data_IF_565217986747
#
_entry.id   IF_565217986747
#
_cell.length_a   1.000
_cell.length_b   1.000
_cell.length_c   1.000
_cell.angle_alpha   90.00
_cell.angle_beta   90.00
_cell.angle_gamma   90.00
#
_symmetry.space_group_name_H-M   'P 1'
#
loop_
_entity.id
_entity.type
_entity.pdbx_description
1 polymer ?
#
# COMPACT_ATOMS: atom_id res chain seq x y z
N UNK A 1 -9.69 -38.31 -19.51
CA UNK A 1 -10.06 -36.92 -19.85
C UNK A 1 -9.99 -35.70 -18.94
N UNK A 2 -8.95 -35.34 -18.55
CA UNK A 2 -8.53 -33.87 -17.78
C UNK A 2 -9.39 -33.06 -17.74
N UNK A 3 -10.30 -32.42 -17.42
CA UNK A 3 -10.89 -30.95 -17.92
C UNK A 3 -9.53 -29.61 -17.62
N UNK A 4 -9.68 -29.21 -18.27
CA UNK A 4 -9.03 -28.25 -19.12
C UNK A 4 -9.51 -26.94 -17.73
N UNK A 5 -8.85 -26.72 -17.08
CA UNK A 5 -9.41 -25.66 -16.26
C UNK A 5 -9.41 -24.20 -16.72
N UNK A 6 -10.63 -23.90 -17.70
CA UNK A 6 -10.91 -22.70 -18.50
C UNK A 6 -10.06 -21.38 -17.68
N UNK A 7 -9.23 -20.88 -17.78
CA UNK A 7 -8.48 -19.48 -17.29
C UNK A 7 -9.48 -18.66 -17.30
N UNK A 8 -9.81 -18.16 -16.15
CA UNK A 8 -10.94 -17.12 -16.37
C UNK A 8 -10.80 -15.61 -17.59
N UNK A 9 -11.51 -15.53 -18.34
CA UNK A 9 -11.41 -15.00 -19.46
C UNK A 9 -10.85 -13.45 -18.41
N UNK A 10 -9.86 -12.24 -18.88
CA UNK A 10 -9.04 -11.75 -18.39
C UNK A 10 -10.04 -10.92 -19.01
N UNK A 11 -10.98 -10.05 -18.45
CA UNK A 11 -11.68 -9.02 -18.92
C UNK A 11 -10.83 -7.36 -19.36
N UNK A 12 -9.90 -7.30 -20.20
CA UNK A 12 -8.95 -6.30 -20.23
C UNK A 12 -10.43 -5.14 -20.94
N UNK A 13 -10.23 -4.26 -20.30
CA UNK A 13 -10.93 -3.07 -20.38
C UNK A 13 -9.46 -2.02 -21.13
N UNK A 14 -10.22 -1.33 -22.41
CA UNK A 14 -9.41 -0.20 -23.04
C UNK A 14 -9.10 0.47 -22.04
N UNK A 15 -7.88 1.15 -21.58
CA UNK A 15 -7.65 2.25 -21.17
C UNK A 15 -5.91 2.72 -21.38
N UNK A 16 -5.31 3.71 -20.58
CA UNK A 16 -4.22 4.10 -20.08
C UNK A 16 -3.35 5.13 -21.35
N UNK A 17 -3.82 5.42 -22.14
CA UNK A 17 -3.81 6.68 -22.91
C UNK A 17 -4.43 7.87 -23.72
N UNK A 18 -4.15 8.43 -23.82
CA UNK A 18 -5.85 9.38 -24.57
C UNK A 18 -5.96 9.43 -25.47
N UNK A 19 -4.67 8.35 -26.17
CA UNK A 19 -4.98 8.76 -28.03
C UNK A 19 -4.49 10.30 -28.33
N UNK A 20 -4.39 10.31 -29.75
CA UNK A 20 -4.39 11.70 -30.19
C UNK A 20 -3.38 11.85 -31.03
N UNK A 21 -2.91 13.40 -31.51
CA UNK A 21 -1.88 13.61 -32.15
C UNK A 21 -1.07 15.00 -30.84
N UNK A 22 0.52 14.94 -30.99
CA UNK A 22 1.39 15.94 -30.83
C UNK A 22 1.37 16.67 -32.06
N UNK A 23 1.07 18.57 -32.26
CA UNK A 23 1.34 19.01 -33.53
C UNK A 23 3.14 19.45 -32.91
N UNK A 24 4.29 19.46 -33.73
CA UNK A 24 5.21 20.15 -33.46
C UNK A 24 5.48 20.95 -34.87
N UNK A 25 5.36 22.24 -34.47
CA UNK A 25 5.85 24.14 -35.72
C UNK A 25 7.23 23.95 -35.33
N UNK A 26 8.08 24.11 -36.11
CA UNK A 26 9.56 24.84 -36.23
C UNK A 26 9.55 25.38 -37.46
N UNK A 27 9.72 26.55 -36.71
CA UNK A 27 9.99 27.99 -37.54
C UNK A 27 11.37 28.75 -37.08
N UNK A 28 12.34 29.03 -38.25
CA UNK A 28 12.96 29.51 -38.10
C UNK A 28 13.23 31.29 -38.25
N UNK A 29 13.67 31.87 -36.90
CA UNK A 29 13.62 33.08 -37.37
C UNK A 29 14.93 33.76 -36.97
N UNK A 30 15.25 35.29 -36.71
CA UNK A 30 16.48 35.90 -36.79
C UNK A 30 17.39 35.67 -35.86
N UNK A 31 16.03 35.58 -34.65
CA UNK A 31 16.96 34.84 -33.48
C UNK A 31 16.95 33.66 -32.80
N UNK A 32 16.67 32.65 -34.07
CA UNK A 32 17.07 31.49 -33.63
C UNK A 32 16.20 30.41 -34.16
N UNK A 33 15.49 29.57 -33.88
CA UNK A 33 14.98 28.09 -33.97
C UNK A 33 13.64 28.35 -32.44
N UNK A 34 12.79 28.16 -33.68
CA UNK A 34 11.02 28.63 -32.62
C UNK A 34 10.11 27.29 -32.76
N UNK A 35 10.25 27.05 -31.47
CA UNK A 35 9.24 25.62 -31.55
C UNK A 35 7.88 25.91 -31.05
N UNK A 36 6.82 25.26 -31.53
CA UNK A 36 5.53 25.41 -30.89
C UNK A 36 4.52 24.04 -31.00
N UNK A 37 3.97 23.73 -30.17
CA UNK A 37 3.84 22.23 -29.69
C UNK A 37 2.63 22.58 -29.25
N UNK A 38 1.83 21.53 -29.35
CA UNK A 38 0.57 21.05 -29.37
C UNK A 38 0.21 20.18 -29.76
N UNK A 39 -0.82 19.52 -28.06
CA UNK A 39 -1.32 18.06 -27.62
C UNK A 39 -2.86 18.39 -28.10
N UNK A 40 -3.43 17.48 -29.01
CA UNK A 40 -4.80 17.29 -29.17
C UNK A 40 -5.33 15.89 -28.93
N UNK A 41 -5.62 15.60 -27.85
CA UNK A 41 -6.10 14.21 -27.21
C UNK A 41 -7.72 14.01 -27.97
N UNK A 42 -7.01 12.78 -28.56
CA UNK A 42 -8.66 12.38 -28.89
C UNK A 42 -9.50 11.36 -27.68
N UNK A 43 -9.51 11.06 -27.04
CA UNK A 43 -10.06 10.36 -25.83
C UNK A 43 -10.39 10.34 -24.41
N UNK A 44 -11.31 10.68 -23.54
CA UNK A 44 -10.95 11.07 -22.59
C UNK A 44 -10.51 10.70 -21.58
N UNK A 45 -9.52 11.71 -21.08
CA UNK A 45 -8.75 10.80 -20.04
C UNK A 45 -9.49 10.49 -19.13
N UNK A 46 -8.80 9.54 -18.15
CA UNK A 46 -9.58 8.53 -17.30
C UNK A 46 -9.30 9.23 -15.76
N UNK A 47 -9.53 9.16 -15.17
CA UNK A 47 -9.36 10.31 -13.49
C UNK A 47 -8.12 11.15 -12.93
N UNK A 48 -7.37 10.65 -13.58
CA UNK A 48 -5.80 11.14 -13.20
C UNK A 48 -4.41 10.78 -13.82
N UNK A 49 -3.50 11.70 -14.10
CA UNK A 49 -2.30 11.37 -14.58
C UNK A 49 -1.03 12.07 -13.95
N UNK A 50 0.00 11.48 -14.54
CA UNK A 50 0.97 12.04 -13.56
C UNK A 50 2.10 12.36 -15.07
N UNK A 51 3.48 13.30 -14.93
CA UNK A 51 3.86 13.30 -15.70
C UNK A 51 5.86 12.76 -15.79
N UNK A 52 6.10 12.16 -16.46
CA UNK A 52 7.76 11.67 -16.71
C UNK A 52 8.36 12.91 -17.22
N UNK A 53 9.45 13.52 -16.83
CA UNK A 53 9.95 14.17 -17.12
C UNK A 53 11.43 13.78 -17.82
N UNK A 54 11.47 14.08 -19.17
CA UNK A 54 12.44 13.53 -20.47
C UNK A 54 13.72 14.17 -20.55
N UNK A 55 15.00 14.41 -20.16
CA UNK A 55 15.75 15.20 -20.53
C UNK A 55 16.03 15.47 -22.13
N UNK A 56 16.16 16.67 -22.53
CA UNK A 56 16.11 17.01 -24.43
C UNK A 56 17.65 17.76 -23.84
N UNK A 57 18.54 17.05 -24.26
CA UNK A 57 19.81 18.16 -24.44
C UNK A 57 20.28 18.73 -25.49
N UNK A 58 19.86 20.04 -25.74
CA UNK A 58 20.61 20.83 -26.88
C UNK A 58 19.43 21.54 -27.23
N UNK A 59 18.32 21.33 -26.91
CA UNK A 59 16.95 22.53 -27.86
C UNK A 59 15.99 22.94 -26.63
N UNK A 60 16.07 24.17 -26.24
CA UNK A 60 15.52 24.57 -25.38
C UNK A 60 14.29 24.54 -25.04
N UNK A 61 13.25 23.87 -24.63
CA UNK A 61 11.85 23.45 -24.40
C UNK A 61 11.31 24.57 -23.72
N UNK A 62 10.51 25.40 -23.66
CA UNK A 62 9.94 26.25 -23.00
C UNK A 62 8.31 25.67 -23.00
N UNK A 63 7.87 25.37 -21.71
CA UNK A 63 6.65 24.67 -21.80
C UNK A 63 5.59 25.69 -21.34
N UNK A 64 4.88 25.87 -22.03
CA UNK A 64 4.08 27.06 -21.44
C UNK A 64 2.49 25.86 -21.76
N UNK A 65 2.22 26.08 -20.18
CA UNK A 65 1.05 24.97 -19.93
C UNK A 65 -0.05 25.97 -19.93
N UNK A 66 -1.18 26.21 -21.18
CA UNK A 66 -2.35 26.56 -21.05
C UNK A 66 -3.26 25.86 -20.42
N UNK A 67 -3.93 26.55 -19.57
CA UNK A 67 -4.96 26.19 -19.11
C UNK A 67 -5.64 24.77 -18.37
N UNK A 68 -4.70 23.74 -18.33
CA UNK A 68 -5.26 22.58 -17.80
C UNK A 68 -5.05 22.74 -16.52
N UNK A 69 -6.20 21.61 -15.98
CA UNK A 69 -6.61 21.31 -14.67
C UNK A 69 -5.21 20.53 -14.67
N UNK A 70 -4.35 20.82 -14.03
CA UNK A 70 -2.83 20.34 -13.32
C UNK A 70 -3.39 19.24 -12.22
N UNK A 71 -2.90 17.98 -12.10
CA UNK A 71 -3.29 17.75 -11.20
C UNK A 71 -2.22 17.86 -10.21
N UNK A 72 -2.67 18.23 -8.70
CA UNK A 72 -2.34 18.77 -7.54
C UNK A 72 -0.39 17.68 -7.36
N UNK A 73 -0.32 16.74 -8.28
CA UNK A 73 0.98 16.42 -8.38
C UNK A 73 2.00 16.51 -9.38
N UNK A 74 1.31 17.20 -10.34
CA UNK A 74 1.86 18.00 -11.72
C UNK A 74 3.20 18.60 -11.32
N UNK A 75 4.50 18.45 -11.23
CA UNK A 75 5.95 19.46 -10.47
C UNK A 75 5.92 20.70 -11.70
N UNK A 76 4.90 20.82 -12.61
CA UNK A 76 4.93 21.61 -13.78
C UNK A 76 5.87 21.78 -14.51
N UNK A 77 6.31 22.47 -15.69
CA UNK A 77 7.89 22.16 -16.73
C UNK A 77 8.78 22.45 -16.31
N UNK A 78 10.27 21.47 -15.92
CA UNK A 78 11.07 21.34 -15.80
C UNK A 78 11.93 21.83 -17.03
N UNK A 79 13.08 23.32 -16.61
CA UNK A 79 13.70 23.45 -18.17
C UNK A 79 14.50 22.36 -18.51
N UNK A 80 14.92 21.94 -19.92
CA UNK A 80 15.77 21.63 -20.78
C UNK A 80 14.76 20.16 -20.95
N UNK A 81 13.46 19.79 -20.25
CA UNK A 81 12.77 18.65 -20.05
C UNK A 81 11.29 18.46 -21.32
N UNK A 82 11.50 17.41 -21.37
CA UNK A 82 9.46 17.53 -22.21
C UNK A 82 9.06 16.52 -21.05
N UNK A 83 7.66 16.28 -21.05
CA UNK A 83 6.76 16.02 -20.24
C UNK A 83 6.45 14.81 -21.02
N UNK A 84 6.40 13.25 -20.46
CA UNK A 84 5.88 12.22 -21.02
C UNK A 84 4.20 11.44 -19.77
N UNK A 85 2.70 12.26 -20.47
CA UNK A 85 2.12 12.01 -19.20
C UNK A 85 2.10 9.96 -19.75
N UNK A 86 1.67 9.69 -18.11
CA UNK A 86 1.12 8.32 -17.65
C UNK A 86 -0.26 8.58 -16.89
N UNK A 87 -1.20 7.81 -17.85
CA UNK A 87 -2.46 7.83 -17.38
C UNK A 87 -2.88 6.17 -16.46
N UNK A 88 -4.23 6.93 -15.78
CA UNK A 88 -5.01 5.94 -15.19
C UNK A 88 -5.77 5.44 -15.51
N UNK A 89 -6.10 4.10 -15.14
CA UNK A 89 -7.01 3.16 -15.45
C UNK A 89 -8.46 3.73 -15.06
N UNK A 90 -9.32 3.05 -15.60
CA UNK A 90 -10.79 3.70 -15.79
C UNK A 90 -11.32 3.81 -14.46
N UNK A 91 -10.81 3.09 -13.18
CA UNK A 91 -10.37 2.89 -11.79
C UNK A 91 -9.52 4.03 -11.03
N UNK A 92 -9.05 5.15 -11.79
CA UNK A 92 -8.10 5.82 -11.55
C UNK A 92 -6.73 5.13 -10.64
N UNK A 93 -6.76 4.01 -10.95
CA UNK A 93 -5.43 2.94 -11.07
C UNK A 93 -4.44 3.53 -11.78
N UNK A 94 -3.13 3.07 -11.18
CA UNK A 94 -1.68 3.02 -11.84
C UNK A 94 -0.91 1.42 -11.83
N UNK A 95 -0.74 0.75 -12.69
CA UNK A 95 -0.37 -0.56 -12.81
C UNK A 95 1.20 0.28 -12.64
N UNK A 96 2.13 -0.76 -11.42
CA UNK A 96 3.16 -0.36 -10.95
C UNK A 96 3.77 -1.87 -10.65
N UNK A 97 5.45 -1.88 -11.23
CA UNK A 97 6.02 -3.25 -11.28
C UNK A 97 7.59 -2.73 -10.15
N UNK A 98 7.85 -3.94 -9.46
CA UNK A 98 8.93 -3.47 -8.65
C UNK A 98 10.19 -4.37 -9.12
N UNK A 99 11.47 -3.53 -9.53
CA UNK A 99 12.26 -3.85 -10.76
C UNK A 99 13.08 -4.62 -8.76
N UNK A 100 12.82 -4.64 -7.95
CA UNK A 100 13.88 -6.09 -6.59
C UNK A 100 13.26 -6.74 -6.59
N UNK A 101 11.79 -6.86 -6.72
CA UNK A 101 10.92 -8.59 -6.34
C UNK A 101 10.22 -8.68 -7.79
N UNK A 102 10.38 -8.23 -8.23
CA UNK A 102 9.12 -8.15 -9.84
C UNK A 102 7.56 -8.57 -9.95
N UNK A 103 7.24 -7.55 -8.70
CA UNK A 103 5.85 -7.83 -8.03
C UNK A 103 5.16 -6.52 -8.61
N UNK A 104 3.89 -6.95 -9.48
CA UNK A 104 2.85 -6.32 -9.94
C UNK A 104 1.75 -5.44 -8.61
N UNK A 105 1.66 -4.61 -8.25
CA UNK A 105 0.62 -4.09 -7.95
C UNK A 105 -0.30 -2.62 -8.59
N UNK A 106 -1.15 -2.07 -8.17
CA UNK A 106 -2.11 -1.08 -8.31
C UNK A 106 -2.30 0.12 -7.86
N UNK A 107 -1.80 1.33 -7.51
CA UNK A 107 -2.41 2.30 -6.61
C UNK A 107 -2.77 3.52 -7.61
N UNK A 108 -3.68 4.57 -6.86
CA UNK A 108 -4.07 5.53 -7.26
C UNK A 108 -3.11 7.13 -7.29
N UNK A 109 -1.93 6.85 -6.58
CA UNK A 109 -0.82 7.80 -6.48
C UNK A 109 0.29 6.83 -6.83
N UNK A 110 1.48 8.02 -7.55
CA UNK A 110 2.56 7.79 -7.75
C UNK A 110 3.34 7.39 -6.61
N UNK A 111 3.80 6.08 -6.87
CA UNK A 111 4.37 5.05 -5.67
C UNK A 111 6.03 5.64 -5.70
N UNK A 112 6.56 5.37 -4.69
CA UNK A 112 8.00 5.98 -4.19
C UNK A 112 8.84 4.53 -2.96
N UNK A 113 7.60 3.29 -3.11
CA UNK A 113 7.90 2.34 -1.90
C UNK A 113 7.23 1.04 -2.83
N UNK A 114 7.62 0.40 -3.10
CA UNK A 114 7.34 -1.64 -3.49
C UNK A 114 5.79 -1.74 -2.35
N UNK A 115 4.78 -1.91 -2.86
CA UNK A 115 3.57 -2.50 -1.80
C UNK A 115 4.29 -4.06 -1.19
N UNK A 116 4.88 -4.57 -1.94
CA UNK A 116 5.45 -6.34 -1.01
C UNK A 116 6.72 -6.03 -0.53
N UNK A 117 7.92 -5.48 -1.20
CA UNK A 117 9.42 -5.44 -0.59
C UNK A 117 9.55 -4.18 0.15
N UNK A 118 8.92 -3.47 0.25
CA UNK A 118 9.13 -1.95 0.52
C UNK A 118 10.56 -1.51 0.19
N UNK A 119 10.82 -1.80 -0.93
CA UNK A 119 12.02 -1.19 -1.44
C UNK A 119 11.55 0.40 -1.97
N UNK A 120 12.34 1.58 -2.06
CA UNK A 120 11.69 2.54 -2.07
C UNK A 120 12.75 3.32 -3.37
N UNK A 121 11.81 4.03 -4.04
CA UNK A 121 12.76 4.37 -5.28
C UNK A 121 11.84 5.71 -5.83
N UNK A 122 12.77 6.09 -6.92
CA UNK A 122 11.58 7.52 -7.81
C UNK A 122 10.36 6.21 -8.36
N UNK A 123 9.62 7.34 -8.57
CA UNK A 123 8.21 7.15 -9.17
C UNK A 123 8.30 6.51 -10.56
N UNK A 124 9.03 6.81 -11.12
CA UNK A 124 9.13 6.32 -12.47
C UNK A 124 10.22 4.57 -12.59
N UNK A 125 10.70 4.37 -11.44
CA UNK A 125 11.21 3.34 -11.38
C UNK A 125 10.53 1.63 -10.35
N UNK A 126 9.18 2.37 -10.79
CA UNK A 126 7.98 1.56 -10.59
C UNK A 126 7.10 1.36 -12.10
N UNK A 127 7.54 2.19 -12.85
CA UNK A 127 7.18 1.73 -14.77
C UNK A 127 6.80 -0.09 -14.95
N UNK A 128 5.68 -0.51 -15.41
CA UNK A 128 5.67 -1.82 -15.57
C UNK A 128 6.71 -1.81 -16.76
N UNK A 129 7.01 -2.86 -17.54
CA UNK A 129 7.55 -2.88 -18.65
C UNK A 129 7.19 -2.35 -20.15
N UNK A 130 5.71 -2.52 -20.41
CA UNK A 130 5.03 -1.87 -21.37
C UNK A 130 5.16 -0.25 -20.87
N UNK A 131 4.75 0.19 -19.78
CA UNK A 131 4.79 1.72 -19.46
C UNK A 131 6.35 2.21 -19.94
N UNK A 132 7.74 1.44 -19.38
CA UNK A 132 8.70 1.92 -19.90
C UNK A 132 8.74 1.85 -21.33
N UNK A 133 8.85 1.26 -21.95
CA UNK A 133 8.78 1.40 -23.70
C UNK A 133 8.07 2.20 -23.99
N UNK A 134 6.78 2.16 -23.80
CA UNK A 134 5.90 3.40 -24.27
C UNK A 134 6.62 4.56 -23.98
N UNK A 135 7.17 5.11 -22.86
CA UNK A 135 7.97 6.10 -22.33
C UNK A 135 9.04 6.37 -23.94
N UNK A 136 10.21 5.31 -23.58
CA UNK A 136 10.90 5.18 -24.43
C UNK A 136 10.60 5.92 -26.54
N UNK A 137 9.50 5.14 -26.43
CA UNK A 137 9.02 5.44 -28.01
C UNK A 137 8.69 7.05 -27.54
N UNK A 138 7.38 7.34 -27.18
CA UNK A 138 7.20 8.55 -27.19
C UNK A 138 8.28 9.77 -26.66
N UNK A 139 9.47 9.41 -26.43
CA UNK A 139 10.78 10.27 -26.23
C UNK A 139 11.35 10.08 -27.41
N UNK A 140 11.46 8.83 -28.32
CA UNK A 140 12.30 8.98 -29.41
C UNK A 140 11.34 9.26 -30.76
N UNK A 141 10.11 9.07 -30.97
CA UNK A 141 9.19 9.84 -31.70
C UNK A 141 9.67 11.35 -31.60
N UNK A 142 9.26 12.37 -30.28
CA UNK A 142 9.47 13.69 -29.61
C UNK A 142 10.69 13.89 -30.32
N UNK A 143 11.85 13.37 -30.26
CA UNK A 143 13.42 13.49 -30.47
C UNK A 143 13.56 13.64 -32.18
N UNK A 144 12.71 12.74 -32.68
CA UNK A 144 12.91 12.43 -34.07
C UNK A 144 11.88 13.65 -34.68
N UNK A 145 11.36 14.11 -34.63
CA UNK A 145 10.22 15.32 -34.40
C UNK A 145 10.81 16.77 -34.34
N UNK A 146 11.73 16.92 -33.41
CA UNK A 146 12.45 18.42 -32.65
C UNK A 146 13.74 18.01 -34.10
N UNK A 147 14.43 16.93 -34.63
CA UNK A 147 15.25 17.16 -35.04
C UNK A 147 15.75 17.20 -36.39
N UNK A 148 14.31 17.62 -36.97
CA UNK A 148 14.14 17.77 -38.42
C UNK A 148 14.54 19.73 -38.46
N UNK A 149 15.57 19.76 -39.62
CA UNK A 149 16.59 21.17 -39.83
C UNK A 149 15.73 21.97 -40.75
N UNK A 150 14.46 21.36 -41.13
CA UNK A 150 13.33 22.14 -42.15
C UNK A 150 12.39 23.14 -41.48
N UNK A 151 11.76 23.82 -42.02
CA UNK A 151 10.60 24.70 -41.15
C UNK A 151 9.52 23.57 -41.48
N UNK A 152 8.19 23.60 -40.74
CA UNK A 152 7.48 22.46 -40.82
C UNK A 152 6.45 21.75 -39.86
N UNK A 153 5.61 21.55 -40.03
CA UNK A 153 4.44 20.91 -39.40
C UNK A 153 5.13 19.04 -38.95
N UNK A 154 5.25 18.89 -37.89
CA UNK A 154 5.93 17.78 -37.99
C UNK A 154 4.54 16.73 -37.06
N UNK A 155 3.87 15.84 -36.98
CA UNK A 155 3.14 14.94 -36.23
C UNK A 155 3.55 14.21 -35.49
N UNK A 156 3.17 13.78 -34.36
CA UNK A 156 3.18 12.57 -33.60
C UNK A 156 2.07 11.99 -33.35
N UNK A 157 1.99 10.80 -34.11
CA UNK A 157 0.66 10.61 -33.31
C UNK A 157 0.55 9.54 -32.26
N UNK A 158 0.03 9.27 -31.69
CA UNK A 158 0.04 9.04 -29.93
C UNK A 158 -0.07 7.80 -30.18
N UNK A 159 -1.17 7.48 -30.65
CA UNK A 159 -1.58 5.80 -31.04
C UNK A 159 -0.44 4.87 -31.78
N UNK A 160 0.06 5.13 -32.12
CA UNK A 160 1.27 4.76 -33.43
C UNK A 160 2.54 4.37 -32.51
N UNK A 161 2.53 5.22 -31.68
CA UNK A 161 3.22 5.41 -30.06
C UNK A 161 2.96 4.08 -29.81
N UNK A 162 2.04 4.18 -29.18
CA UNK A 162 1.62 3.20 -27.87
C UNK A 162 1.78 1.83 -28.32
N UNK A 163 1.39 1.72 -30.18
CA UNK A 163 1.55 0.11 -30.95
C UNK A 163 2.63 -0.29 -31.09
N UNK A 164 3.59 0.65 -31.41
CA UNK A 164 5.19 0.43 -31.42
C UNK A 164 5.80 -0.13 -30.54
N UNK A 165 4.99 -0.22 -29.05
CA UNK A 165 5.36 -0.96 -27.82
C UNK A 165 5.34 -2.11 -27.74
N UNK A 166 4.51 -3.05 -28.68
CA UNK A 166 4.05 -4.10 -28.39
C UNK A 166 4.55 -5.12 -29.42
N UNK A 167 3.94 -6.41 -29.51
CA UNK A 167 3.90 -7.36 -30.89
C UNK A 167 2.67 -7.54 -31.32
N UNK A 168 2.01 -8.69 -31.88
CA UNK A 168 1.01 -8.09 -32.45
C UNK A 168 -0.38 -8.13 -31.36
N UNK A 169 -0.35 -8.37 -30.21
CA UNK A 169 -0.98 -7.76 -29.15
C UNK A 169 -0.85 -6.74 -28.73
N UNK A 170 -1.92 -6.17 -28.56
CA UNK A 170 -1.70 -4.40 -27.90
C UNK A 170 -1.28 -4.75 -26.57
N UNK A 171 -0.54 -4.03 -26.17
CA UNK A 171 0.58 -3.92 -24.96
C UNK A 171 0.03 -3.77 -23.81
N UNK A 172 0.06 -4.20 -22.72
CA UNK A 172 -0.48 -4.29 -21.16
C UNK A 172 -1.32 -2.90 -20.82
N UNK A 173 -0.13 -1.82 -21.86
CA UNK A 173 -0.42 -0.36 -21.34
C UNK A 173 -1.72 -0.25 -21.83
N UNK A 174 -2.62 -0.07 -22.86
CA UNK A 174 -4.10 0.00 -23.57
C UNK A 174 -4.62 -0.34 -22.80
N UNK A 175 -4.90 -1.51 -21.60
CA UNK A 175 -6.02 -1.80 -21.17
C UNK A 175 -5.75 -1.74 -19.64
N UNK A 176 -7.20 -1.95 -18.99
CA UNK A 176 -7.12 -1.68 -17.75
C UNK A 176 -6.48 -2.62 -16.93
N UNK A 177 -5.72 -1.99 -16.01
CA UNK A 177 -4.75 -2.70 -15.34
C UNK A 177 -5.10 -3.70 -14.67
N UNK A 178 -4.35 -4.80 -14.37
CA UNK A 178 -5.08 -5.78 -13.67
C UNK A 178 -5.24 -5.66 -12.64
N UNK A 179 -6.40 -6.08 -11.97
CA UNK A 179 -6.88 -6.35 -10.83
C UNK A 179 -6.71 -7.26 -9.51
N UNK A 180 -5.89 -6.68 -8.58
CA UNK A 180 -5.15 -8.05 -7.85
C UNK A 180 -6.61 -7.74 -6.75
N UNK A 181 -6.04 -9.06 -5.32
CA UNK A 181 -6.77 -9.40 -4.61
C UNK A 181 -7.64 -8.45 -3.36
N UNK A 182 -6.76 -7.56 -2.91
CA UNK A 182 -6.54 -7.07 -1.65
C UNK A 182 -6.62 -5.43 -2.37
N UNK A 183 -7.74 -4.88 -1.93
CA UNK A 183 -7.96 -3.31 -2.15
C UNK A 183 -8.10 -2.89 -0.43
N UNK A 184 -6.58 -1.97 -0.33
CA UNK A 184 -6.94 -1.04 1.16
C UNK A 184 -6.91 0.95 0.71
N UNK A 185 -7.38 1.05 1.71
CA UNK A 185 -6.50 3.08 1.38
C UNK A 185 -5.94 2.88 2.66
N UNK A 186 -4.34 3.52 2.80
CA UNK A 186 -3.59 3.68 3.72
C UNK A 186 -4.34 4.59 5.12
N UNK A 187 -4.03 4.36 6.43
CA UNK A 187 -4.68 4.95 7.23
C UNK A 187 -3.63 6.20 7.70
N UNK A 188 -2.68 6.21 7.25
CA UNK A 188 -1.53 7.60 7.51
C UNK A 188 -2.15 8.22 6.60
N UNK A 189 -1.78 8.32 4.96
CA UNK A 189 -1.66 8.80 3.65
C UNK A 189 -2.86 8.93 2.56
N UNK A 190 -3.98 8.05 3.11
CA UNK A 190 -5.21 8.07 2.27
C UNK A 190 -4.90 7.67 0.59
N UNK A 191 -4.11 6.84 0.83
CA UNK A 191 -3.58 5.97 -0.85
C UNK A 191 -4.33 5.09 -1.11
N UNK A 192 -4.57 4.78 -2.02
CA UNK A 192 -5.11 3.73 -2.20
C UNK A 192 -4.84 2.50 -3.10
N UNK A 193 -4.54 1.28 -2.65
CA UNK A 193 -3.33 0.19 -2.80
C UNK A 193 -4.46 -1.22 -3.35
N UNK A 194 -4.22 -1.55 -4.49
CA UNK A 194 -4.43 -3.05 -5.22
C UNK A 194 -3.60 -3.83 -4.86
N UNK A 195 -2.97 -5.03 -4.45
CA UNK A 195 -2.36 -5.95 -4.08
C UNK A 195 -2.34 -7.63 -3.96
N UNK A 196 -1.67 -8.16 -4.40
CA UNK A 196 -2.16 -9.54 -4.46
C UNK A 196 -1.31 -9.84 -2.63
N UNK A 197 -2.69 -10.67 -2.05
CA UNK A 197 -2.41 -11.20 -0.73
C UNK A 197 -2.81 -10.06 0.38
N UNK A 198 -2.85 -10.05 1.67
CA UNK A 198 -3.70 -9.40 3.05
C UNK A 198 -2.53 -8.58 2.82
N UNK A 199 -1.33 -8.51 3.19
CA UNK A 199 -0.75 -7.51 4.14
C UNK A 199 0.63 -6.87 2.68
N UNK A 200 0.73 -5.62 3.11
CA UNK A 200 1.57 -5.18 2.40
C UNK A 200 1.84 -3.56 2.64
N UNK A 201 3.28 -2.96 1.52
CA UNK A 201 3.32 -1.36 2.08
C UNK A 201 2.34 -0.65 1.05
N UNK A 202 2.05 0.69 2.23
CA UNK A 202 1.46 1.63 1.22
C UNK A 202 2.72 2.29 0.42
N UNK A 203 2.15 1.71 -1.26
CA UNK A 203 3.21 2.38 -2.09
C UNK A 203 3.32 3.95 -1.97
N UNK A 204 2.79 4.73 -1.30
CA UNK A 204 3.30 6.43 -1.18
C UNK A 204 3.77 6.93 -0.45
N UNK A 205 3.71 6.27 1.30
CA UNK A 205 4.22 6.53 2.36
C UNK A 205 4.93 5.40 3.19
N UNK A 206 4.77 4.17 2.50
CA UNK A 206 5.58 2.94 3.36
C UNK A 206 4.95 2.54 4.55
N UNK A 207 4.09 3.30 4.52
CA UNK A 207 3.37 2.03 6.50
C UNK A 207 2.68 0.95 5.60
N UNK A 208 3.13 0.36 6.42
CA UNK A 208 2.43 -1.28 6.82
C UNK A 208 1.24 -1.17 6.90
N UNK A 209 -0.04 -1.79 6.32
CA UNK A 209 -1.33 -1.93 6.66
C UNK A 209 -1.76 -2.99 7.47
N UNK A 210 -1.22 -3.79 7.63
CA UNK A 210 -1.10 -5.24 8.46
C UNK A 210 -1.93 -4.70 9.86
N UNK A 211 -2.22 -3.48 10.89
CA UNK A 211 -2.46 -3.15 11.99
C UNK A 211 -4.40 -2.89 11.47
N UNK A 212 -4.34 -2.28 10.05
CA UNK A 212 -5.34 -1.87 10.10
C UNK A 212 -6.52 -3.50 9.45
N UNK A 213 -5.40 -4.02 9.47
CA UNK A 213 -6.05 -5.80 8.62
C UNK A 213 -6.26 -6.38 10.16
N UNK A 214 -5.39 -6.60 11.16
CA UNK A 214 -5.94 -7.07 12.19
C UNK A 214 -7.26 -5.97 13.24
N UNK A 215 -7.23 -4.96 12.67
CA UNK A 215 -8.53 -4.36 13.26
C UNK A 215 -9.95 -4.30 12.78
N UNK A 216 -9.70 -4.76 11.44
CA UNK A 216 -10.91 -5.64 11.09
C UNK A 216 -11.25 -6.47 11.48
N UNK A 217 -10.39 -7.32 12.22
CA UNK A 217 -10.33 -8.98 12.09
C UNK A 217 -11.12 -8.78 13.51
N UNK A 218 -10.71 -7.67 14.52
CA UNK A 218 -10.74 -7.89 16.17
C UNK A 218 -12.01 -6.85 15.74
N UNK A 219 -12.56 -6.13 14.89
CA UNK A 219 -13.96 -5.46 15.00
C UNK A 219 -15.11 -7.06 14.78
N UNK A 220 -14.49 -7.48 14.31
CA UNK A 220 -15.83 -8.97 13.75
C UNK A 220 -15.57 -9.60 14.80
N UNK A 221 -14.62 -10.24 15.58
CA UNK A 221 -14.44 -11.12 17.04
C UNK A 221 -15.42 -10.03 17.90
N UNK A 222 -15.38 -8.74 18.04
CA UNK A 222 -15.66 -7.99 19.01
C UNK A 222 -17.46 -8.13 18.96
N UNK A 223 -17.82 -7.87 17.65
CA UNK A 223 -19.31 -8.12 17.23
C UNK A 223 -19.84 -9.62 17.56
N UNK A 224 -19.10 -10.41 17.55
CA UNK A 224 -19.22 -11.72 18.27
C UNK A 224 -19.41 -11.84 19.53
N UNK A 225 -18.44 -11.57 20.45
CA UNK A 225 -18.43 -11.22 21.86
C UNK A 225 -19.84 -10.76 22.04
N UNK A 226 -20.02 -9.75 21.57
CA UNK A 226 -21.57 -8.84 21.85
C UNK A 226 -22.90 -9.36 21.50
N UNK A 227 -22.68 -10.51 20.42
CA UNK A 227 -23.92 -11.73 20.07
C UNK A 227 -24.05 -12.51 21.05
N UNK A 228 -23.37 -12.69 22.35
CA UNK A 228 -22.81 -14.16 22.89
C UNK A 228 -22.64 -14.92 22.51
N UNK A 229 -21.40 -14.69 21.27
CA UNK A 229 -20.88 -16.21 20.75
C UNK A 229 -20.06 -16.83 22.10
N UNK A 230 -19.47 -17.97 21.58
CA UNK A 230 -18.82 -18.49 22.44
C UNK A 230 -17.70 -17.75 22.44
N UNK A 231 -16.87 -17.28 23.78
CA UNK A 231 -15.78 -16.41 24.06
C UNK A 231 -14.21 -16.83 23.66
N UNK A 232 -15.06 -18.41 24.10
CA UNK A 232 -13.35 -19.47 24.47
C UNK A 232 -12.63 -19.57 22.58
N UNK A 233 -13.69 -19.51 21.64
CA UNK A 233 -13.47 -19.16 20.20
C UNK A 233 -13.05 -17.76 19.96
N UNK A 234 -13.65 -16.64 20.59
CA UNK A 234 -13.21 -15.80 20.67
C UNK A 234 -11.89 -15.14 21.27
N UNK A 235 -11.59 -15.83 22.31
CA UNK A 235 -10.11 -15.67 22.98
C UNK A 235 -8.92 -16.41 21.88
N UNK A 236 -9.25 -18.01 21.33
CA UNK A 236 -8.60 -18.39 20.25
C UNK A 236 -8.22 -17.43 19.19
N UNK A 237 -9.33 -17.51 18.33
CA UNK A 237 -8.88 -16.48 17.73
C UNK A 237 -8.29 -15.13 17.09
N UNK A 238 -8.48 -14.26 18.72
CA UNK A 238 -7.80 -13.12 18.61
C UNK A 238 -6.30 -13.38 19.25
N UNK A 239 -6.03 -14.38 19.45
CA UNK A 239 -4.65 -14.70 19.96
C UNK A 239 -3.68 -14.96 18.71
N UNK A 240 -4.54 -16.08 17.56
CA UNK A 240 -3.94 -16.26 16.57
C UNK A 240 -4.29 -15.77 15.64
N UNK A 241 -5.24 -14.38 15.36
CA UNK A 241 -4.59 -12.75 14.74
C UNK A 241 -3.41 -12.09 15.11
N UNK A 242 -3.28 -12.04 16.37
CA UNK A 242 -1.70 -11.97 17.06
C UNK A 242 -0.09 -12.03 16.72
N UNK A 243 -0.72 -13.59 16.70
CA UNK A 243 0.62 -14.69 16.26
C UNK A 243 1.00 -13.94 14.66
N UNK A 244 -0.21 -14.02 13.89
CA UNK A 244 0.11 -13.97 12.82
C UNK A 244 0.81 -12.90 12.49
N UNK A 245 0.03 -11.70 13.14
CA UNK A 245 0.87 -10.49 12.76
C UNK A 245 2.24 -10.62 12.92
N UNK A 246 2.07 -10.75 14.36
CA UNK A 246 3.83 -10.92 14.99
C UNK A 246 4.82 -11.30 13.67
N UNK A 247 4.66 -12.63 13.53
CA UNK A 247 4.67 -13.44 12.15
C UNK A 247 5.54 -12.91 10.83
N UNK A 248 4.27 -11.70 10.32
CA UNK A 248 4.49 -10.98 9.41
C UNK A 248 5.61 -9.93 9.43
N UNK A 249 5.72 -9.06 10.70
CA UNK A 249 6.66 -8.24 10.78
C UNK A 249 7.93 -8.34 11.34
N UNK A 250 7.91 -9.71 12.06
CA UNK A 250 9.62 -10.73 11.56
C UNK A 250 9.84 -11.05 10.79
N UNK A 251 9.34 -11.66 9.65
CA UNK A 251 9.57 -12.05 8.24
C UNK A 251 9.72 -10.49 7.91
N UNK A 252 9.45 -9.49 8.00
CA UNK A 252 9.83 -8.07 7.31
C UNK A 252 11.19 -7.58 7.64
N UNK A 253 11.39 -7.56 9.26
CA UNK A 253 12.25 -7.32 9.75
C UNK A 253 13.75 -8.66 9.62
N UNK A 254 13.32 -9.94 9.34
CA UNK A 254 14.38 -10.76 9.13
C UNK A 254 15.33 -10.15 7.52
N UNK A 255 14.22 -10.04 6.60
CA UNK A 255 14.52 -9.55 5.40
C UNK A 255 15.05 -8.22 5.63
N UNK A 256 14.62 -7.21 5.65
CA UNK A 256 15.48 -5.96 5.69
C UNK A 256 16.97 -5.51 6.98
N UNK A 257 16.58 -5.64 8.27
CA UNK A 257 17.80 -5.67 8.59
C UNK A 257 18.82 -6.61 8.56
N UNK A 258 19.85 -6.30 8.23
CA UNK A 258 21.28 -7.16 8.32
C UNK A 258 21.11 -7.89 9.72
N UNK A 259 21.87 -9.25 9.18
CA UNK A 259 22.27 -9.98 10.24
C UNK A 259 22.50 -11.47 10.27
N UNK A 260 23.34 -12.20 11.34
CA UNK A 260 23.74 -13.28 10.83
C UNK A 260 22.98 -14.76 10.53
N UNK A 261 23.41 -15.34 9.84
CA UNK A 261 21.86 -16.46 9.23
C UNK A 261 22.05 -17.03 10.62
N UNK A 262 22.68 -17.44 11.60
CA UNK A 262 21.82 -18.06 12.62
C UNK A 262 20.41 -17.30 13.05
N UNK A 263 20.91 -16.36 13.49
CA UNK A 263 19.79 -15.21 14.19
C UNK A 263 18.91 -15.45 13.41
N UNK A 264 18.90 -15.44 11.73
CA UNK A 264 18.02 -15.34 10.78
C UNK A 264 16.89 -16.55 10.69
N UNK A 265 17.25 -17.73 10.91
CA UNK A 265 16.86 -18.90 11.14
C UNK A 265 16.36 -19.56 12.07
N UNK A 266 17.09 -18.14 13.72
CA UNK A 266 16.18 -18.43 14.67
C UNK A 266 14.83 -18.00 14.66
N UNK A 267 14.67 -16.73 14.54
CA UNK A 267 14.03 -15.62 14.13
C UNK A 267 12.68 -16.20 13.28
N UNK A 268 12.69 -16.81 11.84
CA UNK A 268 12.03 -17.31 10.99
C UNK A 268 11.39 -18.63 11.96
N UNK A 269 11.76 -19.34 12.61
CA UNK A 269 11.85 -20.73 13.02
C UNK A 269 10.90 -20.44 14.47
N UNK A 270 10.96 -19.04 14.59
CA UNK A 270 10.17 -18.55 15.88
C UNK A 270 8.55 -19.29 15.97
N UNK A 271 8.41 -19.73 17.22
CA UNK A 271 6.40 -19.97 16.69
C UNK A 271 6.51 -18.54 18.49
N UNK A 272 5.33 -17.38 17.61
CA UNK A 272 4.94 -16.51 18.52
C UNK A 272 3.49 -17.13 19.53
N UNK A 273 3.11 -17.90 20.04
CA UNK A 273 2.40 -18.15 20.62
C UNK A 273 2.63 -17.90 21.89
N UNK A 274 3.58 -17.83 22.63
CA UNK A 274 3.91 -17.34 24.08
C UNK A 274 4.47 -15.95 23.96
N UNK A 275 3.62 -15.24 24.51
CA UNK A 275 3.95 -13.83 24.38
C UNK A 275 4.93 -13.57 25.86
N UNK A 276 5.83 -14.44 26.43
CA UNK A 276 6.67 -13.74 27.72
C UNK A 276 8.10 -14.04 26.33
N UNK A 277 8.13 -15.06 25.60
CA UNK A 277 9.30 -15.88 24.23
C UNK A 277 9.14 -14.30 23.60
N UNK A 278 8.12 -13.94 23.04
CA UNK A 278 7.65 -12.93 21.60
C UNK A 278 8.40 -11.57 22.09
N UNK A 279 7.87 -10.84 23.45
CA UNK A 279 8.64 -10.09 23.60
C UNK A 279 9.57 -9.59 24.77
N UNK A 280 10.40 -11.11 25.25
CA UNK A 280 11.81 -11.25 25.07
C UNK A 280 12.80 -11.16 23.76
N UNK A 281 12.43 -12.05 22.75
CA UNK A 281 12.69 -12.25 21.43
C UNK A 281 12.84 -10.52 21.10
N UNK A 282 11.24 -9.96 20.60
CA UNK A 282 11.87 -8.62 20.31
C UNK A 282 12.49 -7.52 20.74
N UNK A 283 11.95 -7.34 21.80
CA UNK A 283 12.97 -6.58 22.88
C UNK A 283 14.55 -6.70 22.50
N UNK A 284 15.06 -7.65 22.53
CA UNK A 284 16.50 -8.20 22.99
C UNK A 284 17.22 -8.39 21.37
N UNK A 285 16.51 -8.19 20.13
CA UNK A 285 16.90 -8.07 18.61
C UNK A 285 16.48 -7.19 17.95
N UNK A 286 15.51 -6.40 18.26
CA UNK A 286 14.92 -5.35 17.86
C UNK A 286 14.91 -4.32 18.81
N UNK A 287 14.76 -4.01 20.16
CA UNK A 287 14.44 -2.75 20.64
C UNK A 287 12.92 -2.67 20.65
N UNK A 288 12.28 -3.81 20.39
CA UNK A 288 10.66 -3.45 20.40
C UNK A 288 10.10 -3.79 21.53
N UNK A 289 9.11 -2.57 21.83
CA UNK A 289 8.72 -3.09 23.29
C UNK A 289 7.18 -2.79 23.13
N UNK A 290 6.90 -3.81 22.75
CA UNK A 290 5.25 -4.38 22.39
C UNK A 290 4.15 -4.30 23.67
N UNK A 291 5.06 -4.49 25.47
CA UNK A 291 4.24 -4.08 26.39
C UNK A 291 4.09 -2.73 26.81
N UNK A 292 5.03 -1.77 26.16
CA UNK A 292 5.23 -0.55 26.73
C UNK A 292 3.97 0.14 26.71
N UNK A 293 3.44 0.36 28.29
CA UNK A 293 2.38 0.96 28.95
C UNK A 293 1.15 0.13 29.08
N UNK A 294 1.33 -1.12 28.96
CA UNK A 294 0.77 -2.22 29.35
C UNK A 294 0.86 -2.86 30.79
N UNK A 295 0.40 -2.37 31.77
CA UNK A 295 0.15 -2.95 33.31
C UNK A 295 0.48 -4.24 33.65
N UNK A 296 1.12 -4.29 34.87
CA UNK A 296 1.83 -5.86 34.93
C UNK A 296 0.51 -6.85 34.73
N UNK A 297 -0.82 -6.23 35.40
CA UNK A 297 -1.84 -6.71 35.72
C UNK A 297 -2.13 -7.78 34.30
N UNK A 298 -2.12 -6.74 33.29
CA UNK A 298 -2.71 -6.85 31.99
C UNK A 298 -1.81 -8.07 31.49
N UNK A 299 -0.25 -7.83 31.53
CA UNK A 299 0.90 -8.50 31.23
C UNK A 299 0.57 -10.15 31.50
N UNK A 300 0.09 -10.18 32.86
CA UNK A 300 -0.22 -11.31 33.66
C UNK A 300 -1.32 -11.78 32.82
N UNK A 301 -2.10 -11.41 32.51
CA UNK A 301 -4.02 -11.74 32.49
C UNK A 301 -3.28 -12.28 30.65
N UNK A 302 -2.65 -11.12 29.54
CA UNK A 302 -2.20 -11.55 28.27
C UNK A 302 -1.68 -13.03 28.26
N UNK A 303 -0.29 -12.69 28.89
CA UNK A 303 0.13 -14.48 29.39
C UNK A 303 -0.97 -15.54 29.69
N UNK A 304 -1.69 -15.56 30.35
CA UNK A 304 -2.40 -16.41 30.72
C UNK A 304 -3.85 -17.12 29.78
N UNK A 305 -3.76 -16.04 28.92
CA UNK A 305 -5.20 -16.03 27.58
C UNK A 305 -4.03 -16.49 26.52
N UNK A 306 -2.75 -16.42 26.31
CA UNK A 306 -2.07 -17.49 25.32
C UNK A 306 -1.92 -18.51 25.58
N UNK A 307 -2.02 -19.00 27.16
CA UNK A 307 -1.98 -20.78 27.36
C UNK A 307 -2.54 -21.27 27.22
N UNK A 308 -4.19 -20.27 27.69
CA UNK A 308 -5.47 -21.00 27.45
C UNK A 308 -5.87 -20.94 25.84
N UNK A 309 -5.39 -20.16 24.80
CA UNK A 309 -5.68 -20.16 23.66
C UNK A 309 -5.26 -21.99 23.04
N UNK A 310 -3.93 -22.21 23.78
CA UNK A 310 -3.29 -23.48 23.19
C UNK A 310 -4.02 -24.85 24.09
N UNK A 311 -4.58 -24.50 24.90
CA UNK A 311 -5.69 -25.35 25.54
C UNK A 311 -7.13 -25.71 24.65
N UNK A 312 -7.44 -24.54 24.41
CA UNK A 312 -8.61 -24.47 23.29
C UNK A 312 -8.32 -25.06 21.76
N UNK A 313 -7.24 -24.92 21.24
CA UNK A 313 -7.01 -25.70 20.20
C UNK A 313 -6.59 -27.18 20.19
N UNK A 314 -5.89 -27.52 21.22
CA UNK A 314 -5.11 -28.92 21.32
C UNK A 314 -6.23 -29.76 22.07
N UNK A 315 -6.70 -29.27 23.42
CA UNK A 315 -6.84 -30.25 24.51
C UNK A 315 -8.19 -29.90 24.67
N UNK A 316 -9.66 -29.27 23.38
CA UNK A 316 -10.70 -28.96 23.82
C UNK A 316 -11.50 -28.48 24.59
N UNK A 317 -10.47 -27.89 24.96
CA UNK A 317 -10.95 -26.89 26.24
C UNK A 317 -10.45 -27.63 27.57
N UNK A 318 -9.85 -28.89 27.34
CA UNK A 318 -9.71 -29.12 29.14
C UNK A 318 -8.17 -28.93 29.78
N UNK A 319 -8.06 -28.38 30.73
CA UNK A 319 -6.90 -28.10 31.07
C UNK A 319 -5.55 -29.18 31.37
N UNK A 320 -4.72 -29.10 31.06
CA UNK A 320 -3.94 -30.36 31.49
C UNK A 320 -2.60 -30.00 32.23
N UNK A 321 -1.73 -31.25 32.32
CA UNK A 321 -0.77 -30.82 33.43
C UNK A 321 0.34 -29.82 33.22
N UNK A 322 0.24 -29.73 31.97
CA UNK A 322 1.48 -28.66 30.98
C UNK A 322 1.32 -27.38 30.98
N UNK A 323 -0.70 -27.27 30.76
CA UNK A 323 -1.03 -25.53 31.06
C UNK A 323 -1.16 -25.10 32.95
N UNK A 324 -1.13 -26.16 33.48
CA UNK A 324 -1.02 -25.97 35.15
C UNK A 324 0.29 -25.33 35.25
N UNK A 325 1.03 -26.08 35.12
CA UNK A 325 2.54 -26.07 35.43
C UNK A 325 2.93 -24.82 34.80
N UNK A 326 2.60 -24.15 33.32
CA UNK A 326 3.09 -23.32 32.65
C UNK A 326 2.31 -22.06 33.04
N UNK A 327 1.23 -22.10 33.02
CA UNK A 327 0.35 -20.95 33.56
C UNK A 327 0.38 -20.11 34.68
N UNK A 328 0.74 -21.23 36.01
CA UNK A 328 0.64 -20.95 37.03
C UNK A 328 -1.06 -20.53 37.68
N UNK A 329 -2.05 -20.97 37.10
CA UNK A 329 -3.29 -21.10 37.13
C UNK A 329 -3.66 -22.00 38.28
N UNK A 330 -3.33 -21.32 40.26
CA UNK A 330 -4.02 -21.50 40.70
C UNK A 330 -5.33 -22.34 40.91
N UNK A 331 -6.34 -21.44 40.20
CA UNK A 331 -8.13 -21.47 40.10
C UNK A 331 -8.42 -22.83 39.36
N UNK A 332 -7.76 -23.46 38.48
CA UNK A 332 -8.01 -24.28 37.54
C UNK A 332 -7.92 -25.87 38.00
N UNK A 333 -8.71 -26.73 38.02
CA UNK A 333 -8.11 -28.23 38.29
C UNK A 333 -7.64 -28.71 37.07
N UNK A 334 -7.00 -29.65 37.34
CA UNK A 334 -6.63 -30.89 35.91
C UNK A 334 -7.97 -31.60 35.65
N UNK A 335 -7.88 -31.58 34.39
CA UNK A 335 -8.99 -31.53 33.56
C UNK A 335 -10.48 -31.14 33.14
N UNK A 336 -10.54 -29.75 34.05
CA UNK A 336 -11.30 -29.06 34.18
C UNK A 336 -11.35 -28.32 33.24
N UNK A 337 -12.78 -27.89 32.74
CA UNK A 337 -13.26 -27.06 31.04
C UNK A 337 -12.47 -25.75 31.65
N UNK A 338 -12.41 -25.04 30.58
CA UNK A 338 -11.99 -23.74 30.86
C UNK A 338 -12.88 -23.22 30.51
N UNK A 339 -13.34 -21.55 30.97
CA UNK A 339 -14.57 -20.92 30.61
C UNK A 339 -14.24 -19.21 30.57
N UNK A 340 -14.86 -18.66 29.70
CA UNK A 340 -14.02 -17.37 28.97
C UNK A 340 -15.60 -16.16 29.38
N UNK A 341 -15.75 -15.39 30.39
CA UNK A 341 -16.45 -14.56 30.52
C UNK A 341 -16.40 -13.02 29.14
N UNK A 342 -17.36 -12.79 28.55
CA UNK A 342 -17.71 -11.52 27.99
C UNK A 342 -16.83 -10.76 28.07
N UNK A 343 -16.51 -10.05 29.21
CA UNK A 343 -14.91 -9.10 29.77
C UNK A 343 -13.54 -9.85 29.75
N UNK A 344 -13.80 -10.83 29.76
CA UNK A 344 -12.23 -11.29 29.35
C UNK A 344 -11.63 -11.72 27.97
N UNK A 345 -12.82 -12.05 27.02
CA UNK A 345 -12.52 -11.57 25.64
C UNK A 345 -12.52 -9.95 24.99
N UNK A 346 -13.41 -9.36 25.62
CA UNK A 346 -13.45 -8.17 25.21
C UNK A 346 -11.58 -7.57 25.37
N UNK A 347 -11.25 -7.45 26.90
CA UNK A 347 -9.84 -7.52 27.19
C UNK A 347 -8.95 -8.13 27.03
N UNK A 348 -8.95 -8.90 26.44
CA UNK A 348 -7.99 -10.14 25.40
C UNK A 348 -7.67 -9.00 24.20
N UNK A 349 -9.07 -8.87 23.46
CA UNK A 349 -9.21 -7.99 22.34
C UNK A 349 -8.50 -6.70 22.08
N UNK A 350 -8.75 -5.73 23.29
CA UNK A 350 -8.20 -4.20 23.59
C UNK A 350 -6.42 -4.86 23.92
N UNK A 351 -6.01 -5.55 25.06
CA UNK A 351 -4.19 -5.64 25.36
C UNK A 351 -3.82 -6.17 23.82
N UNK A 352 -4.58 -7.11 22.48
CA UNK A 352 -3.55 -7.75 21.43
C UNK A 352 -3.57 -6.22 20.50
N UNK A 353 -4.94 -4.74 20.51
CA UNK A 353 -4.38 -3.95 19.45
C UNK A 353 -3.48 -3.11 20.10
N UNK A 354 -3.11 -2.87 21.63
CA UNK A 354 -2.53 -2.04 21.60
C UNK A 354 -1.14 -2.91 21.48
N UNK A 355 -0.55 -3.97 21.98
CA UNK A 355 0.77 -4.85 21.48
C UNK A 355 0.60 -4.41 20.35
N UNK A 356 -0.19 -4.39 19.19
CA UNK A 356 0.07 -4.88 17.79
C UNK A 356 0.11 -3.54 17.65
N UNK A 357 -0.22 -2.26 17.98
CA UNK A 357 0.28 -0.51 17.58
C UNK A 357 1.98 -0.43 18.09
N UNK A 358 1.73 -1.04 19.60
CA UNK A 358 3.76 -0.80 19.96
C UNK A 358 4.21 -1.78 18.81
N UNK A 359 4.17 -2.52 18.60
CA UNK A 359 5.09 -3.25 17.40
C UNK A 359 5.10 -2.79 16.05
N UNK A 360 4.17 -2.13 15.60
CA UNK A 360 3.60 -1.45 14.12
C UNK A 360 4.70 0.27 14.79
N UNK A 361 4.41 0.47 15.64
CA UNK A 361 5.54 1.79 15.93
C UNK A 361 7.01 1.29 15.92
N UNK A 362 6.96 0.14 16.84
CA UNK A 362 8.52 0.02 16.71
C UNK A 362 9.42 -0.77 15.55
N UNK A 363 8.20 -1.18 14.83
CA UNK A 363 8.51 -1.62 13.22
C UNK A 363 9.06 -0.14 12.49
N UNK A 364 8.49 0.82 12.66
CA UNK A 364 8.64 2.10 12.00
C UNK A 364 9.73 2.86 12.52
N UNK A 365 10.13 2.60 13.71
CA UNK A 365 11.04 3.16 14.39
C UNK A 365 12.31 2.71 13.62
N UNK A 366 12.31 1.53 13.15
CA UNK A 366 13.76 0.71 12.58
C UNK A 366 13.94 0.96 10.91
N UNK A 367 12.32 1.07 10.21
CA UNK A 367 12.12 1.18 8.71
C UNK A 367 11.17 2.05 8.73
N UNK A 368 11.59 3.69 8.75
CA UNK A 368 10.89 4.93 8.75
C UNK A 368 9.55 4.73 7.51
N UNK A 369 8.81 5.55 7.83
CA UNK A 369 7.34 5.87 6.85
C UNK A 369 8.29 7.43 6.22
N UNK A 370 7.64 7.76 4.87
CA UNK A 370 7.74 8.69 4.43
C UNK A 370 6.98 10.29 4.87
N UNK A 371 7.52 10.83 5.82
CA UNK A 371 6.38 11.58 6.58
C UNK A 371 5.57 13.21 5.89
N UNK A 372 6.50 13.08 5.08
CA UNK A 372 6.20 14.05 4.10
C UNK A 372 5.08 13.92 3.01
N UNK A 373 4.48 12.78 3.32
CA UNK A 373 3.28 12.37 2.17
C UNK A 373 1.93 12.73 3.51
N UNK A 374 2.70 11.60 4.45
CA UNK A 374 1.76 11.68 5.69
C UNK A 374 1.18 13.21 5.78
N UNK A 375 1.99 13.88 5.78
CA UNK A 375 1.64 15.57 6.39
C UNK A 375 1.30 16.05 5.68
N UNK A 376 1.38 16.11 4.35
CA UNK A 376 0.77 16.27 2.96
C UNK A 376 -1.27 15.92 3.67
N UNK A 377 -0.97 14.76 3.73
CA UNK A 377 -2.28 14.10 3.58
C UNK A 377 -3.05 14.70 4.60
N UNK A 378 -2.80 14.69 6.15
CA UNK A 378 -3.13 15.70 7.69
C UNK A 378 -3.33 17.14 6.82
N UNK A 379 -2.86 17.94 5.98
CA UNK A 379 -2.45 18.85 5.69
C UNK A 379 -3.64 19.65 4.97
N UNK A 380 -4.06 18.23 3.71
CA UNK A 380 -5.03 18.02 2.67
C UNK A 380 -6.80 18.25 3.73
N UNK A 381 -6.83 17.14 4.35
CA UNK A 381 -7.85 16.76 6.05
C UNK A 381 -7.99 18.25 6.59
N UNK A 382 -7.16 18.64 6.93
CA UNK A 382 -7.21 20.07 8.07
C UNK A 382 -8.06 21.00 7.17
N UNK A 383 -7.32 21.67 5.91
CA UNK A 383 -8.10 22.40 4.74
C UNK A 383 -9.58 22.08 4.52
N UNK A 384 -9.64 20.74 4.21
CA UNK A 384 -11.32 20.49 4.49
C UNK A 384 -12.00 20.34 5.05
N UNK A 385 -11.45 20.52 6.35
CA UNK A 385 -12.30 21.36 7.47
C UNK A 385 -12.78 21.90 7.54
N UNK A 386 -11.58 22.97 7.40
CA UNK A 386 -11.39 24.64 7.49
C UNK A 386 -12.32 25.59 6.29
N UNK A 387 -12.41 24.47 5.19
CA UNK A 387 -13.38 25.01 4.35
C UNK A 387 -14.68 24.95 4.40
N UNK A 388 -15.43 23.72 5.37
CA UNK A 388 -16.83 23.80 5.59
C UNK A 388 -17.86 24.84 5.86
N UNK A 389 -18.62 25.11 5.05
CA UNK A 389 -19.41 26.26 5.44
C UNK A 389 -19.50 26.66 7.08
N UNK A 390 -19.66 27.51 7.61
CA UNK A 390 -20.47 27.78 9.10
C UNK A 390 -21.39 27.63 9.69
N UNK A 391 -22.57 27.43 8.45
CA UNK A 391 -23.86 26.86 8.68
C UNK A 391 -24.12 25.34 8.91
N UNK A 392 -23.16 24.39 9.04
CA UNK A 392 -23.28 23.30 8.67
C UNK A 392 -22.12 22.81 10.49
N UNK A 393 -21.42 23.53 10.91
CA UNK A 393 -21.09 23.66 12.66
C UNK A 393 -22.72 24.32 13.27
N UNK A 394 -23.20 25.02 12.68
CA UNK A 394 -24.37 25.25 13.84
C UNK A 394 -25.48 24.50 13.85
N UNK A 395 -25.86 23.99 13.00
CA UNK A 395 -26.94 22.24 12.57
C UNK A 395 -26.52 21.18 13.67
N UNK A 396 -25.02 21.33 14.16
CA UNK A 396 -24.64 20.05 14.54
C UNK A 396 -24.93 20.75 16.97
N UNK A 397 -24.63 21.85 16.86
CA UNK A 397 -24.62 22.63 18.09
C UNK A 397 -26.36 22.64 18.53
N UNK A 398 -26.89 22.55 17.43
CA UNK A 398 -28.58 22.33 18.12
C UNK A 398 -29.00 21.26 18.32
N UNK A 399 -28.28 20.01 17.84
CA UNK A 399 -28.92 18.57 18.63
C UNK A 399 -28.00 18.18 19.38
N UNK A 400 -27.15 18.89 20.39
CA UNK A 400 -26.49 18.83 21.76
C UNK A 400 -27.44 19.54 22.72
N UNK A 401 -28.07 20.11 22.18
CA UNK A 401 -28.90 21.08 23.17
C UNK A 401 -30.29 20.88 23.44
N UNK A 402 -30.77 19.92 22.62
CA UNK A 402 -32.48 19.36 22.93
C UNK A 402 -32.03 17.67 23.45
#
# INVERSE_FOLDING_TARGET
MIAEATKPKEEFREIAHSGGIITIRILTRPEGRAYSIEFRHCRPVASSFYSIHVVQPGIPIATAVLGGMGSPHDPGPVPGCFQVYVFSDSEGMYGRQCRACNRYWRSKSPSTFCAYCGWSGASHEFLTDAQARYVQQYSAAFQDALSHQEDGEYVIDLDAVADAVGSEEKPPFYYAEESQQNRFTCSECDSHEDILGRFGYCSVCGSRNDVAELEKTMTAIRERINKGGPYEDCVRDTVAAFDSLVSQYVKELVRRVPMTPARKNRLESGRFHNLAAVTTELKGTFDINITAGVSAEDEKFGALMFYRRHVYEHNGGEADAQYIEQSGDSTVRLKQALHESQESAHRIVGLVMRMAKNLNQGFHEIIPVEERAIARHKAYLQRAIDSRPKALKNARGIREAS
#
